data_IF_792006702056
#
_entry.id   IF_792006702056
#
_cell.length_a   1.000
_cell.length_b   1.000
_cell.length_c   1.000
_cell.angle_alpha   90.00
_cell.angle_beta   90.00
_cell.angle_gamma   90.00
#
_symmetry.space_group_name_H-M   'P 1'
#
loop_
_entity.id
_entity.type
_entity.pdbx_description
1 polymer ?
#
# COMPACT_ATOMS: atom_id res chain seq x y z
N UNK A 1 -14.91 12.07 -7.61
CA UNK A 1 -14.62 10.64 -7.41
C UNK A 1 -13.32 11.18 -5.91
N UNK A 2 -13.42 10.84 -5.00
CA UNK A 2 -12.28 11.79 -3.68
C UNK A 2 -11.57 12.09 -4.43
N UNK A 3 -11.28 13.22 -3.98
CA UNK A 3 -9.65 13.79 -4.60
C UNK A 3 -8.54 14.11 -3.17
N UNK A 4 -7.84 13.89 -3.10
CA UNK A 4 -6.62 13.78 -2.32
C UNK A 4 -5.67 15.00 -2.61
N UNK A 5 -5.34 15.61 -1.30
CA UNK A 5 -5.12 16.82 -1.36
C UNK A 5 -3.31 17.40 -0.09
N UNK A 6 -3.12 18.21 -0.36
CA UNK A 6 -1.81 19.03 0.21
C UNK A 6 -2.61 18.50 1.46
N UNK A 7 -1.79 18.66 2.73
CA UNK A 7 -2.00 17.73 4.35
C UNK A 7 -3.03 17.49 4.28
N UNK A 8 -3.60 16.16 3.68
CA UNK A 8 -3.94 14.61 3.87
C UNK A 8 -3.78 13.98 4.12
N UNK A 9 -3.88 12.86 5.23
CA UNK A 9 -3.24 11.51 5.56
C UNK A 9 -3.77 10.63 4.64
N UNK A 10 -2.75 9.88 4.47
CA UNK A 10 -3.58 8.40 3.59
C UNK A 10 -3.37 7.05 4.59
N UNK A 11 -4.00 6.69 5.06
CA UNK A 11 -4.24 5.36 5.94
C UNK A 11 -4.81 4.11 5.02
N UNK A 12 -3.97 3.32 4.75
CA UNK A 12 -3.96 1.77 4.22
C UNK A 12 -3.76 1.08 5.25
N UNK A 13 -4.91 0.53 6.29
CA UNK A 13 -4.91 -0.93 7.38
C UNK A 13 -4.20 -1.96 6.07
N UNK A 14 -3.43 -3.08 7.02
CA UNK A 14 -3.36 -4.32 6.65
C UNK A 14 -2.53 -4.68 5.56
N UNK A 15 -1.86 -3.19 5.06
CA UNK A 15 -0.65 -3.33 3.68
C UNK A 15 0.20 -4.37 3.40
N UNK A 16 0.80 -4.32 4.59
CA UNK A 16 1.55 -5.66 4.80
C UNK A 16 1.09 -7.12 4.41
N UNK A 17 -0.03 -7.34 4.72
CA UNK A 17 -0.56 -8.66 4.51
C UNK A 17 -1.15 -8.80 2.99
N UNK A 18 -1.87 -7.48 2.51
CA UNK A 18 -1.97 -7.20 1.41
C UNK A 18 -0.58 -7.78 0.07
N UNK A 19 0.31 -6.94 0.62
CA UNK A 19 1.28 -7.08 -0.72
C UNK A 19 1.80 -8.74 -0.28
N UNK A 20 1.70 -9.40 0.36
CA UNK A 20 2.39 -10.75 0.65
C UNK A 20 0.88 -11.69 -0.08
N UNK A 21 -0.11 -11.63 -0.14
CA UNK A 21 -0.91 -12.37 -0.40
C UNK A 21 -1.64 -11.78 -1.81
N UNK A 22 -0.77 -10.67 -2.50
CA UNK A 22 -0.93 -10.54 -3.85
C UNK A 22 -1.87 -9.87 -3.92
N UNK A 23 -2.92 -8.91 -2.90
CA UNK A 23 -4.35 -8.37 -3.04
C UNK A 23 -4.12 -7.07 -3.90
N UNK A 24 -4.72 -6.96 -5.48
CA UNK A 24 -4.75 -6.23 -6.20
C UNK A 24 -5.68 -4.61 -5.98
N UNK A 25 -6.89 -4.69 -4.95
CA UNK A 25 -7.48 -3.70 -4.68
C UNK A 25 -7.35 -3.91 -2.93
N UNK A 26 -7.03 -2.47 -2.58
CA UNK A 26 -6.93 -2.29 -1.13
C UNK A 26 -8.06 -1.26 -0.73
N UNK A 27 -8.76 -1.58 0.81
CA UNK A 27 -9.49 -0.08 0.90
C UNK A 27 -8.27 0.22 1.98
N UNK A 28 -8.60 1.97 1.67
CA UNK A 28 -7.74 3.01 2.53
C UNK A 28 -8.73 4.17 2.58
N UNK A 29 -8.43 5.30 3.49
CA UNK A 29 -9.20 5.84 4.00
C UNK A 29 -7.83 7.31 3.84
N UNK A 30 -8.61 8.44 3.21
CA UNK A 30 -8.22 10.07 3.18
C UNK A 30 -8.52 10.36 4.57
N UNK A 31 -7.71 10.59 5.65
CA UNK A 31 -7.95 11.57 6.67
C UNK A 31 -8.02 12.58 6.73
N UNK A 32 -8.56 14.21 7.17
CA UNK A 32 -9.12 15.26 7.33
C UNK A 32 -9.63 15.56 8.26
N UNK A 33 -8.65 16.09 9.06
CA UNK A 33 -9.26 16.46 10.61
C UNK A 33 -9.66 15.14 11.28
N UNK A 34 -11.11 15.23 11.44
CA UNK A 34 -11.82 14.20 11.83
C UNK A 34 -12.96 13.54 11.27
N UNK A 35 -12.55 13.70 9.58
CA UNK A 35 -13.19 13.26 8.82
C UNK A 35 -12.34 11.81 8.15
N UNK A 36 -12.83 10.92 8.48
CA UNK A 36 -12.41 9.76 7.21
C UNK A 36 -13.10 9.53 5.70
N UNK A 37 -12.83 9.68 4.73
CA UNK A 37 -13.05 9.22 3.26
C UNK A 37 -12.96 7.99 2.65
N UNK A 38 -13.37 6.73 2.79
CA UNK A 38 -13.16 5.64 2.41
C UNK A 38 -12.68 5.56 0.76
N UNK A 39 -11.54 5.34 -0.10
CA UNK A 39 -11.30 5.13 -1.06
C UNK A 39 -10.71 3.61 -1.61
N UNK A 40 -10.69 3.20 -2.86
CA UNK A 40 -10.03 2.20 -2.96
C UNK A 40 -8.95 2.01 -3.58
N UNK A 41 -7.78 1.70 -3.70
CA UNK A 41 -6.45 2.10 -3.63
C UNK A 41 -6.13 0.66 -4.99
N UNK A 42 -5.37 0.48 -5.62
CA UNK A 42 -5.10 -0.49 -6.72
C UNK A 42 -3.54 -0.50 -6.56
N UNK A 43 -3.13 -2.02 -6.31
CA UNK A 43 -2.14 -2.65 -6.16
C UNK A 43 -1.59 -3.59 -7.59
N UNK A 44 -1.63 -2.81 -8.72
CA UNK A 44 -1.31 -3.56 -9.53
C UNK A 44 0.43 -3.55 -10.14
N UNK A 45 -0.45 -5.27 -11.33
CA UNK A 45 1.62 -5.44 -11.74
C UNK A 45 2.52 -5.83 -11.02
N UNK A 46 2.29 -6.32 -9.72
CA UNK A 46 3.26 -6.49 -8.71
C UNK A 46 3.81 -8.42 -8.77
N UNK A 47 4.54 -8.85 -9.44
CA UNK A 47 5.34 -10.06 -9.19
C UNK A 47 5.42 -10.54 -8.48
N UNK A 48 5.35 -11.75 -8.26
CA UNK A 48 6.14 -12.56 -6.85
C UNK A 48 7.17 -11.72 -6.33
N UNK A 49 8.30 -11.87 -7.28
CA UNK A 49 9.56 -11.03 -6.97
C UNK A 49 9.30 -9.62 -6.08
N UNK A 50 8.66 -9.10 -6.88
CA UNK A 50 8.61 -7.37 -6.82
C UNK A 50 7.45 -7.43 -5.15
N UNK A 51 7.35 -8.30 -4.58
CA UNK A 51 6.27 -8.37 -3.65
C UNK A 51 7.39 -8.69 -2.61
N UNK A 52 8.20 -9.89 -2.63
CA UNK A 52 9.51 -10.31 -1.94
C UNK A 52 10.46 -8.96 -1.61
N UNK A 53 10.78 -8.55 -2.74
CA UNK A 53 11.33 -7.19 -2.64
C UNK A 53 11.07 -5.76 -1.87
N UNK A 54 9.49 -5.67 -2.06
CA UNK A 54 8.80 -4.45 -1.17
C UNK A 54 8.85 -5.13 0.15
N UNK A 55 8.19 -6.49 0.81
CA UNK A 55 8.14 -7.45 1.95
C UNK A 55 9.98 -7.02 2.49
N UNK A 56 11.06 -7.57 1.70
CA UNK A 56 12.33 -6.92 2.69
C UNK A 56 12.81 -5.91 2.98
N UNK A 57 11.75 -4.82 2.10
CA UNK A 57 11.95 -3.24 2.46
C UNK A 57 12.82 -2.17 1.13
N UNK A 58 13.14 -2.79 1.05
CA UNK A 58 13.71 -2.18 -0.86
C UNK A 58 14.94 -3.35 -1.21
N UNK A 59 15.12 -3.09 -2.61
CA UNK A 59 15.84 -4.50 -3.32
C UNK A 59 17.36 -4.43 -2.84
N UNK A 60 18.06 -3.82 -2.01
CA UNK A 60 19.33 -4.06 -1.27
C UNK A 60 18.75 -5.01 -0.44
N UNK A 61 17.89 -5.04 0.14
CA UNK A 61 17.70 -5.72 1.26
C UNK A 61 17.19 -7.31 1.33
N UNK A 62 16.70 -7.14 -0.07
CA UNK A 62 16.38 -8.33 -0.40
C UNK A 62 17.71 -9.32 -0.92
N UNK A 63 18.36 -8.74 -1.72
CA UNK A 63 19.64 -9.14 -1.92
C UNK A 63 20.59 -9.56 -0.61
N UNK A 64 20.90 -8.65 0.20
CA UNK A 64 21.38 -8.97 1.49
C UNK A 64 20.48 -10.04 2.39
N UNK A 65 19.44 -10.55 1.78
CA UNK A 65 19.07 -12.00 2.72
C UNK A 65 19.05 -13.34 1.96
N UNK A 66 19.41 -13.34 0.60
CA UNK A 66 20.09 -14.43 -0.46
C UNK A 66 21.03 -14.44 -0.48
#
# INVERSE_FOLDING_TARGET
>A
EAQFKVDELIYIPGIRDAVENGVTEIPAFIIHDQVKTEIKLKLNNLTPEDREIILAGCLINYYAKH
#
